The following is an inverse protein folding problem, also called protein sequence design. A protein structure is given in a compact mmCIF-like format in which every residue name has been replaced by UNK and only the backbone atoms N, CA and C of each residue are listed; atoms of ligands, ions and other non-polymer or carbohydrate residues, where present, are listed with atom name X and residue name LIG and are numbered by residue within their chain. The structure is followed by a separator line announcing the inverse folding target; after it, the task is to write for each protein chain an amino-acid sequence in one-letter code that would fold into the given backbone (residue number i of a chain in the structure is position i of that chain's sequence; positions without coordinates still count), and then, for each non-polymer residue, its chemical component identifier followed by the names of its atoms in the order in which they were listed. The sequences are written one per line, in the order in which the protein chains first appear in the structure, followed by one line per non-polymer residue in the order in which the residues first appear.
data_IF_411261780369
#
_entry.id   IF_411261780369
#
_cell.length_a   1.000
_cell.length_b   1.000
_cell.length_c   1.000
_cell.angle_alpha   90.00
_cell.angle_beta   90.00
_cell.angle_gamma   90.00
#
_symmetry.space_group_name_H-M   'P 1'
#
loop_
_entity.id
_entity.type
_entity.pdbx_description
1 polymer ?
#
# COMPACT_ATOMS: atom_id res chain seq x y z
N UNK A 1 -13.09 27.70 12.01
CA UNK A 1 -12.54 26.64 12.47
C UNK A 1 -13.12 25.49 11.72
N UNK A 2 -11.95 24.44 10.96
CA UNK A 2 -12.55 23.23 10.40
C UNK A 2 -11.94 22.09 10.49
N UNK A 3 -11.53 21.90 11.71
CA UNK A 3 -10.40 20.41 11.61
C UNK A 3 -11.32 19.56 11.20
N UNK A 4 -11.30 18.95 9.83
CA UNK A 4 -11.55 17.73 9.55
C UNK A 4 -10.82 16.82 8.83
N UNK A 5 -9.69 16.44 9.96
CA UNK A 5 -9.05 15.69 9.80
C UNK A 5 -9.07 14.15 9.60
N UNK A 6 -10.26 13.97 8.11
CA UNK A 6 -10.39 12.67 7.75
C UNK A 6 -9.73 12.62 6.64
N UNK A 7 -8.80 11.36 6.76
CA UNK A 7 -8.13 10.51 5.62
C UNK A 7 -6.89 12.15 5.13
N UNK A 8 -5.74 11.51 5.70
CA UNK A 8 -4.49 12.16 5.52
C UNK A 8 -4.61 11.81 4.02
N UNK A 9 -5.19 11.57 3.37
CA UNK A 9 -4.71 12.09 1.59
C UNK A 9 -3.41 12.60 1.87
N UNK A 10 -2.47 12.04 2.62
CA UNK A 10 -1.32 12.78 1.49
C UNK A 10 -1.12 13.52 0.48
N UNK A 11 -2.06 15.10 0.97
CA UNK A 11 -1.15 15.89 -0.50
C UNK A 11 0.44 15.94 -0.09
N UNK A 12 1.11 15.45 -0.37
CA UNK A 12 2.67 15.77 -0.80
C UNK A 12 2.43 16.71 -1.48
N UNK A 13 2.89 18.11 -1.69
CA UNK A 13 2.42 19.15 -2.25
C UNK A 13 1.88 18.92 -3.59
N UNK A 14 1.13 19.31 -4.76
CA UNK A 14 0.90 18.80 -6.06
C UNK A 14 1.76 19.14 -6.78
N UNK A 15 3.28 19.41 -6.71
CA UNK A 15 3.80 19.38 -7.72
C UNK A 15 5.01 18.40 -7.85
N UNK A 16 4.87 17.36 -6.95
CA UNK A 16 5.41 16.03 -7.16
C UNK A 16 4.85 15.51 -8.07
N UNK A 17 4.75 15.68 -9.41
CA UNK A 17 3.70 14.94 -10.48
C UNK A 17 4.03 13.33 -10.99
N UNK A 18 4.91 12.99 -10.54
CA UNK A 18 5.78 11.43 -10.78
C UNK A 18 5.50 10.45 -9.62
N UNK A 19 6.01 10.92 -8.10
CA UNK A 19 5.62 9.95 -6.96
C UNK A 19 4.10 10.02 -6.67
N UNK A 20 3.45 10.94 -6.84
CA UNK A 20 2.08 11.21 -6.46
C UNK A 20 1.36 10.06 -7.63
N UNK A 21 1.31 10.08 -8.61
CA UNK A 21 1.16 9.41 -9.76
C UNK A 21 1.41 7.87 -9.67
N UNK A 22 2.63 7.36 -9.75
CA UNK A 22 3.27 6.21 -9.17
C UNK A 22 2.50 5.78 -7.96
N UNK A 23 2.44 6.48 -7.10
CA UNK A 23 1.71 5.50 -5.94
C UNK A 23 -0.05 5.86 -6.15
N UNK A 24 -0.53 6.57 -6.67
CA UNK A 24 -1.96 6.84 -6.88
C UNK A 24 -2.52 5.25 -7.46
N UNK A 25 -1.33 4.92 -8.85
CA UNK A 25 -1.69 3.58 -9.05
C UNK A 25 -1.65 2.31 -8.42
N UNK A 26 -0.49 2.61 -7.64
CA UNK A 26 -0.26 1.20 -6.87
C UNK A 26 -1.47 1.39 -5.90
N UNK A 27 -1.50 2.63 -5.35
CA UNK A 27 -3.15 2.69 -4.11
C UNK A 27 -4.05 1.83 -4.94
N UNK A 28 -4.67 2.42 -6.38
CA UNK A 28 -5.33 2.04 -6.85
C UNK A 28 -5.61 0.02 -7.06
N UNK A 29 -4.45 -0.51 -7.57
CA UNK A 29 -4.43 -1.97 -7.41
C UNK A 29 -4.57 -2.34 -6.57
N UNK A 30 -4.11 -1.54 -4.86
CA UNK A 30 -4.04 -2.38 -3.66
C UNK A 30 -5.58 -2.56 -2.75
N UNK A 31 -6.05 -1.70 -3.82
CA UNK A 31 -7.70 -1.44 -3.37
C UNK A 31 -8.51 -2.46 -3.94
N UNK A 32 -8.20 -2.58 -5.50
CA UNK A 32 -8.42 -3.70 -6.25
C UNK A 32 -8.52 -4.82 -5.76
N UNK A 33 -7.30 -5.67 -5.24
CA UNK A 33 -6.58 -6.86 -4.83
C UNK A 33 -7.39 -7.04 -3.56
N UNK A 34 -7.29 -6.08 -2.21
CA UNK A 34 -7.87 -5.87 -1.30
C UNK A 34 -9.76 -6.53 -1.09
N UNK A 35 -10.25 -5.96 -2.60
CA UNK A 35 -11.69 -6.08 -2.41
C UNK A 35 -12.06 -7.61 -3.13
N UNK A 36 -11.12 -7.75 -4.05
CA UNK A 36 -11.36 -9.50 -4.42
C UNK A 36 -11.29 -10.33 -3.39
N UNK A 37 -9.54 -10.10 -2.78
CA UNK A 37 -9.24 -11.04 -1.43
C UNK A 37 -10.75 -11.38 -0.18
N UNK A 38 -11.02 -9.96 0.04
CA UNK A 38 -12.41 -10.18 0.90
C UNK A 38 -13.24 -10.56 0.09
N UNK A 39 -13.92 -11.09 -1.05
CA UNK A 39 -14.99 -11.72 -1.61
C UNK A 39 -14.53 -13.15 -1.40
N UNK A 40 -13.20 -13.51 -1.83
CA UNK A 40 -13.05 -14.94 -2.17
C UNK A 40 -12.74 -15.06 -1.03
N UNK A 41 -12.58 -14.75 0.29
CA UNK A 41 -12.50 -14.89 1.73
C UNK A 41 -13.72 -15.05 2.38
N UNK A 42 -14.80 -14.32 2.09
CA UNK A 42 -16.30 -14.40 2.21
C UNK A 42 -16.85 -15.94 1.35
N UNK A 43 -16.24 -16.41 0.10
CA UNK A 43 -17.10 -17.47 -0.10
C UNK A 43 -16.80 -18.41 0.43
N UNK A 44 -14.66 -19.06 0.81
CA UNK A 44 -14.05 -19.62 1.20
C UNK A 44 -14.91 -19.73 2.63
N UNK A 45 -15.32 -19.00 3.32
CA UNK A 45 -16.38 -19.33 4.78
C UNK A 45 -17.05 -19.99 4.37
N UNK A 46 -17.97 -19.76 3.35
CA UNK A 46 -19.19 -20.58 2.93
C UNK A 46 -18.71 -21.62 2.23
N UNK A 47 -18.08 -21.85 1.67
CA UNK A 47 -17.50 -22.91 1.15
C UNK A 47 -15.55 -23.29 1.30
N UNK A 48 -15.07 -23.99 2.17
CA UNK A 48 -14.14 -23.88 2.51
C UNK A 48 -13.02 -24.90 1.92
N UNK A 49 -13.95 -26.04 1.37
CA UNK A 49 -13.18 -27.21 0.66
C UNK A 49 -13.36 -26.96 -0.79
N UNK A 50 -13.92 -25.88 -1.27
CA UNK A 50 -13.36 -25.06 -2.80
C UNK A 50 -12.07 -24.79 -3.37
N UNK A 51 -11.13 -25.81 -3.96
CA UNK A 51 -10.06 -25.69 -4.36
C UNK A 51 -9.88 -24.88 -5.41
N UNK A 52 -10.49 -24.37 -5.90
CA UNK A 52 -10.36 -22.93 -6.69
C UNK A 52 -10.51 -22.03 -6.22
N UNK A 53 -11.14 -21.59 -5.51
CA UNK A 53 -11.01 -20.46 -4.47
C UNK A 53 -10.41 -20.37 -3.91
N UNK A 54 -9.53 -20.86 -3.08
CA UNK A 54 -8.08 -21.64 -2.49
C UNK A 54 -6.85 -20.88 -3.33
N UNK A 55 -7.10 -21.76 -4.74
CA UNK A 55 -6.08 -21.14 -5.77
C UNK A 55 -6.45 -19.81 -6.28
N UNK A 56 -7.05 -19.09 -6.45
CA UNK A 56 -7.89 -17.85 -6.44
C UNK A 56 -7.12 -17.13 -5.75
N UNK A 57 -7.29 -17.04 -4.00
CA UNK A 57 -6.94 -16.43 -2.81
C UNK A 57 -5.07 -16.78 -3.22
N UNK A 58 -4.80 -17.57 -3.30
CA UNK A 58 -3.16 -17.61 -3.46
C UNK A 58 -2.78 -16.85 -4.49
N UNK A 59 -2.89 -16.81 -5.67
CA UNK A 59 -2.98 -16.15 -6.16
C UNK A 59 -2.52 -14.28 -6.48
N UNK A 60 -4.21 -13.98 -5.73
CA UNK A 60 -4.49 -12.71 -5.20
C UNK A 60 -3.57 -12.01 -4.42
N UNK A 61 -2.94 -13.11 -3.07
CA UNK A 61 -2.12 -12.75 -2.42
C UNK A 61 -0.67 -12.84 -2.61
N UNK A 62 -0.15 -13.16 -3.99
CA UNK A 62 0.80 -12.99 -4.67
C UNK A 62 1.26 -11.84 -5.23
N UNK A 63 -0.02 -11.31 -6.15
CA UNK A 63 -0.55 -10.09 -6.64
C UNK A 63 -0.51 -9.15 -5.90
N UNK A 64 -0.81 -9.37 -4.08
CA UNK A 64 -0.83 -8.13 -3.51
C UNK A 64 0.84 -7.93 -2.85
N UNK A 65 1.24 -9.08 -2.35
CA UNK A 65 2.56 -8.90 -2.13
C UNK A 65 3.60 -8.64 -3.01
N UNK A 66 3.24 -8.52 -4.23
CA UNK A 66 3.80 -7.95 -5.48
C UNK A 66 3.89 -6.17 -5.47
N UNK A 67 2.48 -5.83 -5.86
CA UNK A 67 2.24 -4.59 -5.82
C UNK A 67 2.41 -3.72 -4.36
N UNK A 68 2.64 -4.23 -3.45
CA UNK A 68 2.99 -4.02 -2.19
C UNK A 68 4.51 -3.47 -1.91
N UNK A 69 5.28 -4.71 -2.64
CA UNK A 69 6.40 -4.14 -3.15
C UNK A 69 6.87 -3.37 -3.97
N UNK A 70 6.38 -3.26 -5.01
CA UNK A 70 6.13 -2.00 -5.88
C UNK A 70 5.86 -0.82 -5.28
N UNK A 71 4.94 -0.80 -4.01
CA UNK A 71 4.69 0.53 -3.69
C UNK A 71 6.24 0.86 -2.29
N UNK A 72 6.88 -0.08 -1.94
CA UNK A 72 7.78 0.21 -1.09
C UNK A 72 9.00 0.41 -1.85
N UNK A 73 9.09 -0.21 -3.25
CA UNK A 73 10.28 0.51 -3.79
C UNK A 73 9.88 1.50 -4.50
N UNK A 74 8.97 2.39 -4.67
CA UNK A 74 8.69 3.17 -5.41
C UNK A 74 8.71 3.98 -3.85
N UNK A 75 8.57 4.29 -3.05
CA UNK A 75 8.62 4.88 -2.16
C UNK A 75 9.91 4.95 -1.42
N UNK A 76 11.10 3.64 -1.45
CA UNK A 76 12.20 3.95 -1.17
C UNK A 76 13.27 5.23 -2.24
N UNK A 77 12.84 4.78 -3.44
CA UNK A 77 13.20 5.72 -4.91
C UNK A 77 12.95 6.95 -4.49
N UNK A 78 12.00 7.36 -4.07
CA UNK A 78 12.00 8.42 -3.66
C UNK A 78 12.36 9.20 -2.30
N UNK A 79 12.66 8.22 -1.18
CA UNK A 79 13.28 8.80 0.08
C UNK A 79 13.88 9.76 0.17
N UNK A 80 15.48 9.42 -0.75
CA UNK A 80 16.93 10.51 -1.06
C UNK A 80 16.11 11.66 -1.28
N UNK A 81 14.90 12.09 -2.55
CA UNK A 81 14.40 13.69 -2.52
C UNK A 81 13.82 13.95 -1.18
N UNK A 82 12.80 13.13 -0.51
CA UNK A 82 11.91 13.69 -0.10
C UNK A 82 13.27 14.58 1.56
N UNK A 83 14.47 13.24 1.52
CA UNK A 83 14.92 13.90 2.57
C UNK A 83 15.69 15.68 2.27
N UNK A 84 16.57 15.44 0.66
CA UNK A 84 16.84 16.59 0.57
C UNK A 84 15.46 18.35 0.63
N UNK A 85 14.00 17.70 0.23
CA UNK A 85 13.31 18.66 0.26
C UNK A 85 12.89 18.97 1.54
N UNK A 86 13.31 18.20 2.53
CA UNK A 86 12.88 18.64 4.17
C UNK A 86 14.36 19.08 4.42
N UNK A 87 15.03 19.00 3.93
CA UNK A 87 16.63 19.29 4.89
C UNK A 87 16.72 21.08 3.75
N UNK A 88 16.57 21.56 3.07
CA UNK A 88 16.21 22.30 2.05
C UNK A 88 14.72 23.51 2.75
N UNK A 89 13.86 22.75 3.31
CA UNK A 89 12.66 23.72 4.02
C UNK A 89 11.50 23.60 2.88
N UNK A 90 12.12 22.52 2.14
CA UNK A 90 10.43 22.73 0.93
C UNK A 90 9.45 21.93 1.25
N UNK A 91 9.28 20.61 2.51
CA UNK A 91 8.41 20.28 3.39
C UNK A 91 8.56 20.58 4.55
N UNK A 92 7.36 20.30 5.22
CA UNK A 92 7.33 20.46 6.87
C UNK A 92 7.71 18.84 7.36
N UNK A 93 7.61 19.06 8.77
CA UNK A 93 8.58 18.22 9.59
C UNK A 93 6.97 17.08 9.52
N UNK A 94 5.76 17.80 9.85
CA UNK A 94 4.36 16.21 9.37
C UNK A 94 4.66 15.71 8.28
N UNK A 95 5.25 16.45 7.06
CA UNK A 95 4.72 15.61 5.68
C UNK A 95 6.00 14.51 5.76
N UNK A 96 7.24 14.81 6.18
CA UNK A 96 8.32 13.79 6.23
C UNK A 96 8.21 12.74 7.20
N UNK A 97 7.40 13.04 8.14
CA UNK A 97 7.18 12.44 9.19
C UNK A 97 5.61 11.34 8.38
N UNK A 98 4.84 12.14 7.38
CA UNK A 98 4.21 11.36 7.22
C UNK A 98 4.44 10.14 5.86
N UNK A 99 5.33 10.81 5.54
CA UNK A 99 6.19 10.21 4.10
C UNK A 99 6.72 8.59 4.75
N UNK A 100 7.49 8.82 6.32
CA UNK A 100 8.09 7.75 6.78
C UNK A 100 6.52 7.16 7.48
N UNK A 101 5.89 7.33 7.84
CA UNK A 101 4.72 6.11 8.20
C UNK A 101 4.58 5.32 6.89
N UNK A 102 4.23 5.79 5.79
CA UNK A 102 3.99 5.67 4.92
C UNK A 102 4.73 3.82 4.25
N UNK A 103 6.19 4.47 4.52
CA UNK A 103 7.03 3.40 4.13
C UNK A 103 6.98 2.19 5.41
N UNK A 104 6.76 2.67 6.55
CA UNK A 104 6.67 1.43 7.61
C UNK A 104 5.12 1.14 7.24
N UNK A 105 4.09 1.59 6.57
CA UNK A 105 2.83 0.85 6.30
C UNK A 105 3.28 -0.14 4.92
N UNK A 106 4.03 0.17 3.74
CA UNK A 106 4.00 -0.81 2.90
C UNK A 106 4.69 -1.78 3.63
N UNK A 107 6.09 -2.02 4.04
CA UNK A 107 6.56 -2.88 4.36
C UNK A 107 5.55 -3.66 5.80
N UNK A 108 4.76 -3.00 6.57
CA UNK A 108 3.99 -4.10 7.34
C UNK A 108 2.81 -4.30 6.21
N UNK A 109 2.49 -4.16 5.15
CA UNK A 109 1.55 -4.68 4.25
C UNK A 109 1.90 -5.64 3.61
N UNK A 110 3.70 -5.83 2.98
CA UNK A 110 4.71 -6.83 2.70
C UNK A 110 4.27 -8.22 3.13
N UNK A 111 4.59 -7.93 4.61
CA UNK A 111 4.86 -8.87 5.62
C UNK A 111 3.90 -9.65 5.55
N UNK A 112 2.84 -8.67 5.99
CA UNK A 112 1.32 -9.11 6.03
C UNK A 112 1.06 -10.59 4.72
N UNK A 113 0.61 -9.53 3.46
CA UNK A 113 0.36 -10.53 2.57
C UNK A 113 1.10 -11.34 2.31
N UNK A 114 2.53 -11.79 2.69
CA UNK A 114 3.64 -13.10 2.63
C UNK A 114 3.42 -13.55 3.40
N UNK A 115 2.89 -13.32 4.77
CA UNK A 115 2.02 -14.20 6.04
C UNK A 115 1.32 -15.16 5.77
N UNK A 116 0.49 -14.20 5.25
CA UNK A 116 -1.18 -15.04 4.53
C UNK A 116 -0.61 -15.72 3.30
N UNK A 117 0.13 -15.77 2.90
CA UNK A 117 0.35 -16.33 1.57
C UNK A 117 0.88 -17.49 2.35
N UNK A 118 1.69 -17.81 3.07
CA UNK A 118 3.17 -18.62 3.50
C UNK A 118 2.47 -19.71 4.69
N UNK A 119 0.51 -19.07 5.01
CA UNK A 119 -0.24 -19.86 5.78
C UNK A 119 -1.29 -20.84 5.03
N UNK A 120 -1.46 -20.44 3.58
CA UNK A 120 -1.76 -20.95 2.82
C UNK A 120 -1.73 -22.20 2.24
N UNK A 121 -0.47 -22.26 2.32
CA UNK A 121 0.49 -23.47 1.56
C UNK A 121 0.84 -24.27 2.64
#
# INVERSE_FOLDING_TARGET
MAATIKGITIEIGANTTGLGKALEDVNKKARSLQSELKQVDSLLKLNPGNAELVAQKQELLARAVANAKEKLETLWAAQAQVERQFASGQISDEQYRAFAREVARAEGEVNKFEQELSQLG
#
